data_IF_893677361505
#
_entry.id   IF_893677361505
#
_cell.length_a   1.000
_cell.length_b   1.000
_cell.length_c   1.000
_cell.angle_alpha   90.00
_cell.angle_beta   90.00
_cell.angle_gamma   90.00
#
_symmetry.space_group_name_H-M   'P 1'
#
loop_
_entity.id
_entity.type
_entity.pdbx_description
1 polymer ?
#
# COMPACT_ATOMS: atom_id res chain seq x y z
N UNK A 1 -38.66 -14.01 15.05
CA UNK A 1 -38.77 -13.69 13.54
C UNK A 1 -38.31 -12.49 13.85
N UNK A 2 -38.80 -11.42 13.99
CA UNK A 2 -38.72 -9.90 13.84
C UNK A 2 -37.37 -9.34 14.84
N UNK A 3 -37.62 -9.58 15.48
CA UNK A 3 -36.51 -9.81 16.80
C UNK A 3 -35.53 -9.82 16.73
N UNK A 4 -35.31 -11.44 15.81
CA UNK A 4 -33.88 -11.86 15.67
C UNK A 4 -32.77 -11.44 14.64
N UNK A 5 -33.69 -10.99 13.89
CA UNK A 5 -33.17 -10.10 12.46
C UNK A 5 -32.60 -8.65 12.63
N UNK A 6 -33.16 -7.83 14.21
CA UNK A 6 -32.54 -6.43 14.41
C UNK A 6 -31.24 -6.67 15.35
N UNK A 7 -31.46 -7.80 16.59
CA UNK A 7 -30.43 -8.45 17.31
C UNK A 7 -29.15 -8.56 16.20
N UNK A 8 -29.56 -9.56 15.49
CA UNK A 8 -28.43 -9.99 14.40
C UNK A 8 -27.62 -8.83 13.76
N UNK A 9 -28.60 -7.59 13.26
CA UNK A 9 -27.53 -6.73 12.40
C UNK A 9 -27.30 -5.54 13.45
N UNK A 10 -28.03 -5.86 14.45
CA UNK A 10 -27.15 -4.62 15.77
C UNK A 10 -25.69 -5.59 15.94
N UNK A 11 -25.38 -6.60 16.05
CA UNK A 11 -24.65 -7.71 16.27
C UNK A 11 -23.23 -7.27 15.45
N UNK A 12 -23.50 -7.46 13.81
CA UNK A 12 -23.16 -6.59 12.68
C UNK A 12 -22.27 -5.46 12.87
N UNK A 13 -23.61 -4.42 13.28
CA UNK A 13 -22.73 -3.01 12.92
C UNK A 13 -21.77 -2.78 14.11
N UNK A 14 -21.99 -3.28 14.80
CA UNK A 14 -20.85 -3.34 15.74
C UNK A 14 -19.38 -3.79 15.86
N UNK A 15 -19.54 -4.60 14.99
CA UNK A 15 -18.24 -5.52 14.62
C UNK A 15 -17.96 -5.00 13.21
N UNK A 16 -18.49 -4.54 12.62
CA UNK A 16 -18.36 -4.03 11.02
C UNK A 16 -18.52 -2.77 10.31
N UNK A 17 -19.64 -2.27 11.76
CA UNK A 17 -19.96 -0.38 11.08
C UNK A 17 -18.66 0.67 11.02
N UNK A 18 -17.49 0.31 11.66
CA UNK A 18 -16.49 1.05 11.42
C UNK A 18 -15.84 0.88 10.56
N UNK A 19 -15.63 -0.08 9.79
CA UNK A 19 -14.93 -0.56 8.77
C UNK A 19 -15.82 -0.06 7.26
N UNK A 20 -17.33 -0.26 7.45
CA UNK A 20 -17.92 0.12 6.17
C UNK A 20 -18.28 1.69 6.07
N UNK A 21 -18.18 2.05 6.98
CA UNK A 21 -18.04 4.13 7.35
C UNK A 21 -16.84 4.13 6.42
N UNK A 22 -15.37 3.74 7.11
CA UNK A 22 -14.22 4.37 6.61
C UNK A 22 -14.06 4.01 5.02
N UNK A 23 -15.01 2.93 4.24
CA UNK A 23 -15.06 2.48 3.32
C UNK A 23 -16.22 3.13 2.35
N UNK A 24 -16.41 4.32 3.10
CA UNK A 24 -18.18 4.83 2.77
C UNK A 24 -19.52 4.15 1.76
N UNK A 25 -19.18 2.74 2.85
CA UNK A 25 -20.81 1.73 2.15
C UNK A 25 -21.81 2.66 2.87
N UNK A 26 -22.59 2.71 1.70
CA UNK A 26 -23.62 3.23 2.15
C UNK A 26 -24.66 1.98 3.32
N UNK A 27 -25.48 2.89 4.14
CA UNK A 27 -26.07 2.21 5.18
C UNK A 27 -27.32 1.72 5.06
N UNK A 28 -28.08 1.85 3.72
CA UNK A 28 -28.61 0.98 3.17
C UNK A 28 -28.59 -0.03 2.96
N UNK A 29 -27.46 -0.74 2.52
CA UNK A 29 -26.92 -1.78 2.22
C UNK A 29 -26.85 -2.28 2.99
N UNK A 30 -26.54 -2.15 4.19
CA UNK A 30 -25.67 -2.87 5.60
C UNK A 30 -26.77 -4.34 5.94
N UNK A 31 -28.01 -4.17 5.95
CA UNK A 31 -28.58 -5.58 6.08
C UNK A 31 -28.39 -6.81 5.14
N UNK A 32 -29.03 -6.06 3.98
CA UNK A 32 -28.53 -7.12 2.63
C UNK A 32 -27.46 -7.14 2.85
N UNK A 33 -25.83 -7.09 3.01
CA UNK A 33 -24.61 -7.14 3.06
C UNK A 33 -24.77 -8.24 4.10
N UNK A 34 -25.26 -8.08 5.18
CA UNK A 34 -24.79 -8.81 6.45
C UNK A 34 -25.96 -10.60 6.18
N UNK A 35 -26.51 -10.27 5.87
CA UNK A 35 -27.79 -11.60 5.31
C UNK A 35 -26.49 -12.83 4.03
N UNK A 36 -25.96 -11.76 2.96
CA UNK A 36 -25.39 -12.00 2.37
C UNK A 36 -24.15 -12.96 2.76
N UNK A 37 -23.25 -12.44 3.56
CA UNK A 37 -22.10 -12.29 4.22
C UNK A 37 -22.54 -14.18 5.10
N UNK A 38 -23.88 -14.12 5.69
CA UNK A 38 -23.60 -15.26 6.65
C UNK A 38 -24.31 -16.49 5.98
N UNK A 39 -25.00 -15.88 4.69
CA UNK A 39 -25.69 -16.99 3.83
C UNK A 39 -24.59 -17.63 2.71
N UNK A 40 -23.50 -16.84 2.49
CA UNK A 40 -22.28 -17.39 1.72
C UNK A 40 -23.21 -16.65 0.66
N UNK A 41 -23.36 -15.78 -0.03
CA UNK A 41 -24.88 -15.83 -0.89
C UNK A 41 -23.71 -14.90 -1.70
N UNK A 42 -23.04 -15.54 -3.07
CA UNK A 42 -22.83 -15.23 -4.43
C UNK A 42 -24.00 -14.50 -5.86
N UNK A 43 -24.29 -13.60 -5.51
CA UNK A 43 -25.35 -13.57 -6.93
C UNK A 43 -25.25 -12.23 -7.52
N UNK A 44 -23.79 -11.94 -8.02
CA UNK A 44 -23.05 -11.44 -8.63
C UNK A 44 -23.82 -11.90 -10.45
N UNK A 45 -23.89 -13.31 -10.50
CA UNK A 45 -24.32 -13.95 -11.89
C UNK A 45 -25.55 -13.42 -12.28
N UNK A 46 -26.59 -13.00 -11.30
CA UNK A 46 -27.63 -13.02 -11.52
C UNK A 46 -27.87 -11.52 -12.15
N UNK A 47 -26.83 -10.32 -11.87
CA UNK A 47 -27.20 -9.22 -12.34
C UNK A 47 -26.05 -9.15 -13.34
N UNK A 48 -24.81 -9.54 -13.67
CA UNK A 48 -23.69 -9.41 -14.16
C UNK A 48 -23.48 -10.20 -15.69
N UNK A 49 -22.73 -9.78 -16.37
CA UNK A 49 -21.82 -11.09 -17.33
C UNK A 49 -21.01 -10.33 -17.77
N UNK A 50 -19.86 -11.69 -17.85
CA UNK A 50 -18.37 -11.14 -18.61
C UNK A 50 -18.44 -11.53 -20.02
N UNK A 51 -18.52 -10.25 -20.90
CA UNK A 51 -18.25 -9.61 -22.25
C UNK A 51 -16.49 -10.00 -22.44
N UNK A 52 -16.50 -11.07 -23.85
CA UNK A 52 -14.88 -10.74 -24.77
C UNK A 52 -15.58 -9.88 -25.72
N UNK A 53 -14.87 -8.77 -25.48
CA UNK A 53 -14.45 -7.52 -26.62
C UNK A 53 -13.52 -7.81 -27.62
N UNK A 54 -13.84 -8.11 -28.84
CA UNK A 54 -12.88 -8.05 -30.20
C UNK A 54 -12.46 -6.57 -30.56
N UNK A 55 -11.72 -6.18 -30.32
CA UNK A 55 -11.15 -4.70 -30.58
C UNK A 55 -10.97 -5.28 -32.22
N UNK A 56 -11.87 -4.70 -33.37
CA UNK A 56 -11.70 -5.17 -34.77
C UNK A 56 -10.18 -3.90 -35.08
N UNK A 57 -9.31 -4.32 -35.33
CA UNK A 57 -8.28 -3.81 -36.03
C UNK A 57 -8.92 -3.38 -37.39
N UNK A 58 -8.68 -1.90 -37.21
CA UNK A 58 -8.66 -1.17 -38.59
C UNK A 58 -7.49 -2.00 -39.59
N UNK A 59 -7.41 -2.70 -40.56
CA UNK A 59 -6.45 -3.23 -41.11
C UNK A 59 -6.24 -2.07 -42.32
N UNK A 60 -4.96 -1.58 -41.27
CA UNK A 60 -4.15 -0.47 -42.16
C UNK A 60 -2.81 -1.51 -43.16
N UNK A 61 -3.34 -1.86 -44.40
CA UNK A 61 -2.48 -2.43 -45.14
C UNK A 61 -0.73 -2.21 -44.67
N UNK A 62 0.30 -3.12 -44.37
CA UNK A 62 1.29 -2.90 -43.93
C UNK A 62 1.79 -4.22 -44.66
N UNK A 63 3.13 -3.70 -45.41
CA UNK A 63 3.66 -5.31 -46.06
C UNK A 63 4.08 -5.92 -45.30
N UNK A 64 3.76 -7.24 -45.93
CA UNK A 64 4.60 -8.63 -45.41
C UNK A 64 5.94 -8.55 -44.82
N UNK A 65 6.80 -7.79 -45.45
CA UNK A 65 8.68 -8.15 -45.01
C UNK A 65 9.06 -7.62 -43.87
N UNK A 66 8.59 -6.85 -43.26
CA UNK A 66 8.77 -6.19 -42.14
C UNK A 66 8.13 -6.88 -40.63
N UNK A 67 7.11 -7.88 -40.84
CA UNK A 67 7.08 -8.96 -39.79
C UNK A 67 8.08 -9.74 -38.30
N UNK A 68 8.86 -10.05 -39.49
CA UNK A 68 10.01 -11.09 -38.75
C UNK A 68 11.01 -10.50 -37.95
N UNK A 69 11.13 -9.04 -37.48
CA UNK A 69 12.48 -8.84 -36.89
C UNK A 69 11.80 -7.78 -36.14
N UNK A 70 10.40 -7.06 -35.53
CA UNK A 70 9.63 -6.53 -34.43
C UNK A 70 8.80 -7.24 -33.81
N UNK A 71 8.73 -8.38 -33.73
CA UNK A 71 7.88 -8.95 -32.04
C UNK A 71 8.66 -8.28 -30.94
N UNK A 72 8.22 -7.09 -31.18
CA UNK A 72 8.36 -6.68 -29.95
C UNK A 72 7.12 -7.36 -28.96
N UNK A 73 6.84 -7.70 -27.65
CA UNK A 73 5.76 -8.01 -27.42
C UNK A 73 4.82 -5.91 -26.82
N UNK A 74 3.80 -5.88 -27.78
CA UNK A 74 3.55 -5.46 -27.68
C UNK A 74 2.41 -5.39 -26.14
N UNK A 75 2.43 -4.84 -25.36
CA UNK A 75 0.94 -5.34 -24.26
C UNK A 75 -0.26 -4.62 -24.43
N UNK A 76 -0.65 -5.43 -25.56
CA UNK A 76 -1.91 -4.82 -26.08
C UNK A 76 -3.13 -5.91 -26.51
N UNK A 77 -2.40 -7.09 -27.54
CA UNK A 77 -3.37 -7.96 -28.02
C UNK A 77 -3.90 -9.48 -27.18
N UNK A 78 -4.41 -9.28 -26.06
CA UNK A 78 -5.07 -9.87 -25.25
C UNK A 78 -6.56 -9.46 -25.15
N UNK A 79 -7.29 -10.61 -24.89
CA UNK A 79 -8.71 -10.55 -25.41
C UNK A 79 -9.00 -9.24 -24.63
N UNK A 80 -9.57 -8.43 -24.55
CA UNK A 80 -9.87 -7.16 -23.81
C UNK A 80 -11.37 -7.70 -23.03
N UNK A 81 -11.59 -8.03 -21.56
CA UNK A 81 -12.90 -8.53 -21.28
C UNK A 81 -13.95 -7.10 -20.78
N UNK A 82 -14.92 -7.05 -20.24
CA UNK A 82 -15.90 -5.84 -19.97
C UNK A 82 -17.08 -7.08 -18.95
N UNK A 83 -17.38 -6.10 -18.17
CA UNK A 83 -18.63 -7.00 -17.07
C UNK A 83 -19.79 -5.72 -17.07
N UNK A 84 -20.88 -6.66 -17.74
CA UNK A 84 -22.10 -5.57 -18.18
C UNK A 84 -23.13 -6.13 -17.15
N UNK A 85 -23.96 -5.30 -16.93
CA UNK A 85 -25.17 -5.86 -16.68
C UNK A 85 -26.10 -6.01 -17.20
N UNK A 86 -26.32 -7.53 -16.76
CA UNK A 86 -27.25 -8.66 -17.57
C UNK A 86 -28.57 -8.39 -17.13
N UNK A 87 -29.09 -8.15 -16.16
CA UNK A 87 -30.10 -8.06 -15.40
C UNK A 87 -31.32 -7.29 -16.29
N UNK A 88 -32.65 -7.73 -16.47
CA UNK A 88 -33.39 -7.13 -17.60
C UNK A 88 -34.04 -6.09 -16.96
N UNK A 89 -33.83 -5.61 -15.48
CA UNK A 89 -34.66 -4.85 -14.75
C UNK A 89 -33.69 -3.68 -14.43
N UNK A 90 -32.48 -3.96 -14.87
CA UNK A 90 -31.35 -2.97 -14.74
C UNK A 90 -31.15 -2.99 -13.17
N UNK A 91 -30.47 -2.31 -12.79
CA UNK A 91 -29.72 -2.10 -11.28
C UNK A 91 -30.11 -0.49 -10.92
N UNK A 92 -30.76 -0.97 -9.54
CA UNK A 92 -31.02 0.77 -8.82
C UNK A 92 -30.24 0.85 -7.50
N UNK A 93 -29.55 2.04 -7.64
CA UNK A 93 -28.55 2.35 -6.23
C UNK A 93 -29.32 2.43 -5.40
N UNK A 94 -30.66 2.79 -5.30
CA UNK A 94 -31.61 3.61 -4.16
C UNK A 94 -32.25 1.97 -3.76
N UNK A 95 -31.44 0.65 -4.42
CA UNK A 95 -32.32 -1.13 -3.93
C UNK A 95 -31.24 -1.04 -2.73
N UNK A 96 -31.93 -1.66 -1.68
CA UNK A 96 -31.00 -2.08 -0.46
C UNK A 96 -30.30 -3.29 -0.80
N UNK A 97 -30.93 -4.23 -2.17
CA UNK A 97 -30.23 -5.30 -2.28
C UNK A 97 -29.40 -5.48 -3.66
N UNK A 98 -28.91 -4.05 -3.70
CA UNK A 98 -27.88 -3.79 -4.69
C UNK A 98 -26.98 -4.23 -4.28
N UNK A 99 -26.27 -4.99 -3.70
CA UNK A 99 -24.48 -5.10 -3.42
C UNK A 99 -24.16 -6.40 -2.98
N UNK A 100 -22.91 -6.70 -3.35
CA UNK A 100 -22.50 -7.49 -4.01
C UNK A 100 -21.23 -8.25 -3.29
N UNK A 101 -20.91 -9.54 -3.03
CA UNK A 101 -19.63 -10.18 -2.70
C UNK A 101 -19.11 -10.48 -3.72
N UNK A 102 -17.53 -10.19 -3.66
CA UNK A 102 -16.49 -10.65 -4.54
C UNK A 102 -15.43 -11.46 -3.74
N UNK A 103 -15.39 -12.75 -4.65
CA UNK A 103 -14.56 -13.55 -3.39
C UNK A 103 -13.00 -13.14 -3.81
N UNK A 104 -12.40 -13.59 -3.19
CA UNK A 104 -10.46 -13.55 -3.30
C UNK A 104 -10.32 -14.64 -3.65
N UNK A 105 -10.03 -14.78 -5.14
CA UNK A 105 -9.42 -16.18 -6.02
C UNK A 105 -8.09 -16.65 -4.92
N UNK A 106 -7.44 -15.70 -4.29
CA UNK A 106 -6.02 -16.08 -4.21
C UNK A 106 -5.62 -14.64 -2.97
N UNK A 107 -5.19 -15.41 -1.75
CA UNK A 107 -4.85 -13.92 -0.91
C UNK A 107 -3.77 -14.64 -0.18
N UNK A 108 -2.55 -13.75 0.15
CA UNK A 108 -1.26 -13.99 0.29
C UNK A 108 -0.47 -13.22 0.55
N UNK A 109 0.49 -13.10 1.40
CA UNK A 109 2.08 -12.32 1.52
C UNK A 109 2.94 -12.57 0.37
N UNK A 110 3.19 -11.35 0.34
CA UNK A 110 4.41 -11.33 -1.10
C UNK A 110 5.34 -12.30 -1.45
N UNK A 111 6.17 -12.47 0.21
CA UNK A 111 7.31 -13.72 -0.03
C UNK A 111 7.19 -15.11 -0.13
N UNK A 112 5.55 -15.17 0.01
CA UNK A 112 5.04 -16.01 0.03
C UNK A 112 4.56 -17.12 -1.38
N UNK A 113 4.17 -15.65 -1.89
CA UNK A 113 3.58 -15.72 -4.00
C UNK A 113 3.85 -16.86 -4.43
N UNK A 114 5.37 -16.89 -4.55
CA UNK A 114 5.97 -18.14 -5.54
C UNK A 114 5.83 -19.28 -4.76
N UNK A 115 6.06 -19.38 -3.81
CA UNK A 115 5.68 -20.74 -2.58
C UNK A 115 4.47 -21.23 -3.05
N UNK A 116 3.32 -20.31 -3.04
CA UNK A 116 2.04 -20.90 -3.14
C UNK A 116 1.48 -21.53 -4.66
N UNK A 117 1.88 -20.51 -5.63
CA UNK A 117 2.29 -21.19 -6.94
C UNK A 117 2.45 -22.27 -7.18
N UNK A 118 3.63 -22.74 -6.36
CA UNK A 118 4.43 -23.81 -6.85
C UNK A 118 3.79 -25.17 -5.92
N UNK A 119 3.04 -25.31 -4.91
CA UNK A 119 2.34 -25.53 -3.77
C UNK A 119 1.46 -25.79 -3.72
N UNK A 120 0.43 -24.90 -3.84
CA UNK A 120 -1.13 -25.12 -4.39
C UNK A 120 -2.05 -25.75 -5.35
N UNK A 121 -2.25 -26.60 -5.10
CA UNK A 121 -2.85 -27.29 -6.32
C UNK A 121 -3.45 -26.02 -7.13
N UNK A 122 -3.65 -26.24 -8.28
CA UNK A 122 -4.82 -25.53 -9.30
C UNK A 122 -4.77 -24.29 -9.17
N UNK A 123 -4.01 -23.29 -8.26
CA UNK A 123 -3.76 -21.89 -7.89
C UNK A 123 -2.97 -21.59 -9.49
N UNK A 124 -1.92 -22.30 -9.90
CA UNK A 124 -1.24 -21.74 -11.19
C UNK A 124 -1.91 -21.49 -12.31
N UNK A 125 -2.49 -22.55 -12.38
CA UNK A 125 -3.77 -22.99 -13.57
C UNK A 125 -4.80 -21.61 -13.81
N UNK A 126 -5.18 -21.58 -12.16
CA UNK A 126 -6.41 -20.19 -12.63
C UNK A 126 -5.90 -18.80 -12.75
N UNK A 127 -4.47 -18.60 -11.92
CA UNK A 127 -4.10 -17.62 -12.22
C UNK A 127 -3.69 -17.09 -13.67
N UNK A 128 -2.75 -18.31 -14.12
CA UNK A 128 -3.06 -18.09 -15.66
C UNK A 128 -3.68 -17.59 -16.45
N UNK A 129 -4.86 -18.71 -16.38
CA UNK A 129 -6.08 -18.22 -16.99
C UNK A 129 -6.72 -17.28 -17.01
N UNK A 130 -6.36 -16.75 -15.62
CA UNK A 130 -6.90 -15.22 -15.16
C UNK A 130 -6.37 -14.25 -16.30
N UNK A 131 -4.89 -14.21 -16.04
CA UNK A 131 -3.79 -13.16 -16.61
C UNK A 131 -3.76 -13.69 -17.58
N UNK A 132 -4.38 -14.66 -18.73
CA UNK A 132 -4.09 -14.97 -20.40
C UNK A 132 -3.17 -15.96 -20.92
N UNK A 133 -2.60 -16.06 -19.93
CA UNK A 133 -1.06 -16.94 -19.65
C UNK A 133 -1.04 -18.28 -20.11
N UNK A 134 -0.79 -18.72 -21.46
CA UNK A 134 -0.97 -20.28 -21.93
C UNK A 134 -0.16 -20.95 -20.91
N UNK A 135 -1.18 -21.81 -19.99
CA UNK A 135 -0.63 -23.18 -19.30
C UNK A 135 -1.41 -24.07 -19.51
N UNK A 136 -0.58 -25.47 -19.83
CA UNK A 136 -1.71 -26.48 -20.24
C UNK A 136 -0.52 -27.76 -19.40
N UNK A 137 0.22 -27.53 -18.71
CA UNK A 137 0.64 -28.27 -17.80
C UNK A 137 -0.36 -28.82 -16.34
N UNK A 138 0.04 -30.16 -15.98
CA UNK A 138 -0.30 -30.69 -14.55
C UNK A 138 0.54 -30.26 -13.34
N UNK A 139 2.23 -29.61 -13.97
CA UNK A 139 2.91 -29.46 -12.99
C UNK A 139 3.64 -27.61 -12.96
N UNK A 140 3.59 -27.46 -12.16
CA UNK A 140 4.36 -25.70 -12.01
C UNK A 140 5.23 -25.80 -12.69
N UNK A 141 5.97 -25.48 -13.81
CA UNK A 141 7.10 -25.02 -14.47
C UNK A 141 7.12 -23.61 -13.93
N UNK A 142 8.43 -23.29 -14.37
CA UNK A 142 9.22 -21.91 -13.67
C UNK A 142 8.63 -20.48 -14.12
N UNK A 143 8.71 -20.68 -15.33
CA UNK A 143 8.37 -20.06 -16.73
C UNK A 143 7.40 -19.37 -16.81
N UNK A 144 6.39 -20.32 -16.47
CA UNK A 144 4.85 -19.36 -15.92
C UNK A 144 4.91 -18.87 -14.29
N UNK A 145 5.54 -19.77 -13.39
CA UNK A 145 5.10 -19.06 -12.39
C UNK A 145 6.09 -17.87 -12.45
N UNK A 146 6.97 -17.81 -13.47
CA UNK A 146 7.44 -15.94 -13.56
C UNK A 146 6.80 -14.96 -14.25
N UNK A 147 5.85 -15.46 -15.38
CA UNK A 147 5.07 -14.61 -15.95
C UNK A 147 3.68 -14.48 -14.77
N UNK A 148 3.61 -15.29 -14.52
CA UNK A 148 2.32 -14.91 -13.00
C UNK A 148 2.50 -13.90 -12.45
N UNK A 149 3.84 -14.00 -11.78
CA UNK A 149 4.46 -13.11 -10.83
C UNK A 149 4.70 -12.07 -11.79
N UNK A 150 4.82 -11.57 -12.78
CA UNK A 150 4.95 -10.23 -13.37
C UNK A 150 3.94 -9.64 -14.21
N UNK A 151 2.85 -10.72 -14.06
CA UNK A 151 1.73 -9.94 -14.52
C UNK A 151 0.63 -10.00 -13.62
N UNK A 152 0.57 -10.41 -12.19
CA UNK A 152 -0.11 -10.27 -11.05
C UNK A 152 -0.50 -9.17 -10.57
N UNK A 153 0.64 -7.82 -10.87
CA UNK A 153 0.17 -6.61 -10.07
C UNK A 153 -0.84 -5.95 -10.95
N UNK A 154 -1.49 -5.94 -11.63
CA UNK A 154 -2.13 -5.73 -12.80
C UNK A 154 -3.61 -5.73 -12.16
N UNK A 155 -3.67 -6.85 -11.10
CA UNK A 155 -5.12 -7.87 -10.57
C UNK A 155 -5.00 -7.67 -9.10
N UNK A 156 -3.71 -7.32 -8.33
CA UNK A 156 -3.75 -7.29 -6.92
C UNK A 156 -4.41 -6.51 -6.22
N UNK A 157 -4.75 -6.24 -5.42
CA UNK A 157 -5.56 -5.25 -4.15
C UNK A 157 -4.90 -5.41 -3.09
N UNK A 158 -4.89 -4.47 -2.20
CA UNK A 158 -4.52 -5.31 -0.52
C UNK A 158 -5.18 -4.52 0.64
N UNK A 159 -4.60 -5.04 1.56
CA UNK A 159 -5.66 -4.72 2.51
C UNK A 159 -4.46 -4.45 3.69
N UNK A 160 -4.78 -4.19 5.01
CA UNK A 160 -3.52 -4.43 6.29
C UNK A 160 -4.50 -4.80 7.47
N UNK A 161 -4.67 -5.39 7.93
CA UNK A 161 -5.06 -5.56 9.80
C UNK A 161 -4.61 -4.39 10.47
N UNK A 162 -6.09 -3.55 11.27
CA UNK A 162 -5.15 -2.67 12.09
C UNK A 162 -4.88 -3.11 13.43
N UNK A 163 -5.06 -4.26 13.68
CA UNK A 163 -4.38 -5.03 15.28
C UNK A 163 -3.48 -5.88 14.79
N UNK A 164 -2.45 -6.67 15.88
CA UNK A 164 -1.26 -6.79 15.90
C UNK A 164 0.24 -6.36 15.83
N UNK A 165 0.85 -7.00 16.20
CA UNK A 165 2.48 -6.84 16.16
C UNK A 165 2.65 -6.52 14.43
N UNK A 166 3.71 -5.69 14.65
CA UNK A 166 4.65 -5.07 13.22
C UNK A 166 4.16 -6.39 12.04
N UNK A 167 4.90 -7.51 12.17
CA UNK A 167 4.80 -8.30 11.21
C UNK A 167 3.20 -8.98 10.62
N UNK A 168 2.32 -8.81 11.95
CA UNK A 168 0.83 -9.13 11.25
C UNK A 168 0.60 -7.84 10.69
N UNK A 169 0.88 -7.09 10.78
CA UNK A 169 0.54 -5.50 10.20
C UNK A 169 0.81 -5.60 8.81
N UNK A 170 2.17 -6.66 7.86
CA UNK A 170 2.46 -6.45 6.81
C UNK A 170 1.18 -6.81 5.98
N UNK A 171 1.29 -6.17 5.21
CA UNK A 171 -0.38 -6.03 3.52
C UNK A 171 -0.06 -7.23 3.39
N UNK A 172 -1.47 -7.66 3.22
CA UNK A 172 -1.91 -8.76 3.09
C UNK A 172 -2.59 -7.96 1.02
N UNK A 173 -2.43 -9.24 0.17
CA UNK A 173 -1.89 -8.78 -1.17
C UNK A 173 -3.58 -10.14 -1.30
N UNK A 174 -4.25 -9.58 -2.22
CA UNK A 174 -5.45 -10.67 -3.18
C UNK A 174 -5.61 -10.21 -4.09
N UNK A 175 -5.94 -11.15 -5.14
CA UNK A 175 -6.85 -11.16 -6.46
C UNK A 175 -8.19 -11.77 -5.98
N UNK A 176 -8.78 -10.61 -6.98
CA UNK A 176 -10.35 -11.23 -6.71
C UNK A 176 -10.67 -12.37 -7.83
N UNK A 177 -11.75 -13.11 -7.65
CA UNK A 177 -12.25 -13.88 -8.64
C UNK A 177 -12.51 -13.13 -10.06
N UNK A 178 -12.78 -14.44 -10.93
CA UNK A 178 -12.90 -14.21 -12.22
C UNK A 178 -13.69 -12.91 -12.64
N UNK A 179 -15.10 -12.71 -12.11
CA UNK A 179 -15.79 -11.53 -11.68
C UNK A 179 -15.05 -10.15 -11.64
N UNK A 180 -14.57 -10.35 -10.07
CA UNK A 180 -14.24 -8.75 -9.74
C UNK A 180 -12.42 -8.56 -10.67
N UNK A 181 -11.83 -9.65 -10.80
CA UNK A 181 -10.63 -9.15 -11.68
C UNK A 181 -10.98 -8.68 -13.40
N UNK A 182 -12.16 -8.41 -13.35
CA UNK A 182 -12.84 -8.33 -14.90
C UNK A 182 -13.39 -6.57 -15.10
N UNK A 183 -13.32 -6.39 -13.85
CA UNK A 183 -13.96 -4.91 -13.15
C UNK A 183 -12.81 -4.09 -14.20
N UNK A 184 -13.37 -3.32 -15.21
CA UNK A 184 -12.41 -2.12 -15.79
C UNK A 184 -12.40 -0.94 -15.08
N UNK A 185 -11.36 -0.11 -14.97
CA UNK A 185 -10.97 1.42 -15.00
C UNK A 185 -11.87 2.71 -15.68
N UNK A 186 -12.65 3.04 -14.93
CA UNK A 186 -12.95 4.38 -15.57
C UNK A 186 -13.00 5.66 -14.05
N UNK A 187 -12.72 6.93 -14.71
CA UNK A 187 -12.73 8.08 -13.88
C UNK A 187 -14.12 8.62 -13.15
N UNK A 188 -14.78 7.73 -14.30
CA UNK A 188 -16.76 7.87 -13.68
C UNK A 188 -17.26 6.85 -13.56
N UNK A 189 -16.74 6.16 -12.10
CA UNK A 189 -17.08 4.83 -12.56
C UNK A 189 -18.31 4.58 -11.89
N UNK A 190 -19.30 3.19 -12.45
CA UNK A 190 -20.63 2.89 -12.59
C UNK A 190 -20.95 1.98 -10.61
N UNK A 191 -19.64 2.12 -10.33
CA UNK A 191 -19.48 0.93 -8.45
C UNK A 191 -18.71 1.58 -8.24
N UNK A 192 -18.62 1.30 -6.59
CA UNK A 192 -17.44 1.80 -5.96
C UNK A 192 -17.14 0.03 -5.17
N UNK A 193 -16.12 -0.50 -4.81
CA UNK A 193 -15.63 -1.82 -4.27
C UNK A 193 -14.56 -1.08 -2.96
N UNK A 194 -14.81 -1.96 -2.05
CA UNK A 194 -13.86 -2.18 -0.72
C UNK A 194 -13.98 -3.33 -0.16
N UNK A 195 -12.49 -3.61 0.60
CA UNK A 195 -12.19 -4.79 1.18
C UNK A 195 -13.01 -5.05 2.77
N UNK A 196 -13.73 -6.17 2.81
CA UNK A 196 -14.36 -6.51 3.81
C UNK A 196 -14.07 -7.98 4.67
N UNK A 197 -13.29 -7.12 5.80
CA UNK A 197 -12.52 -8.85 6.23
C UNK A 197 -13.87 -8.92 7.73
N UNK A 198 -14.60 -10.09 7.09
CA UNK A 198 -15.68 -10.66 8.13
C UNK A 198 -15.36 -11.68 9.24
N UNK A 199 -15.74 -10.67 10.25
CA UNK A 199 -14.95 -11.89 11.68
C UNK A 199 -15.39 -13.16 11.87
N UNK A 200 -16.74 -13.27 12.05
CA UNK A 200 -17.53 -14.51 12.33
C UNK A 200 -15.94 -15.98 11.41
N UNK A 201 -16.12 -15.40 9.86
CA UNK A 201 -15.54 -16.44 9.27
C UNK A 201 -14.03 -16.42 9.43
N UNK A 202 -13.45 -15.37 9.78
CA UNK A 202 -11.99 -14.90 9.46
C UNK A 202 -11.39 -14.59 8.16
N UNK A 203 -12.64 -14.41 7.08
CA UNK A 203 -12.11 -14.63 5.48
C UNK A 203 -12.42 -12.74 5.43
N UNK A 204 -11.76 -12.28 3.99
CA UNK A 204 -11.72 -10.87 3.13
C UNK A 204 -13.02 -11.23 2.44
N UNK A 205 -13.63 -10.35 2.05
CA UNK A 205 -14.07 -10.61 0.59
C UNK A 205 -14.05 -9.08 0.07
N UNK A 206 -14.35 -8.59 -1.19
CA UNK A 206 -14.62 -7.07 -1.58
C UNK A 206 -16.17 -7.06 -2.01
N UNK A 207 -16.61 -5.73 -1.10
CA UNK A 207 -18.15 -5.18 -1.54
C UNK A 207 -17.92 -4.58 -2.37
N UNK A 208 -18.74 -4.79 -3.69
CA UNK A 208 -19.12 -3.72 -4.48
C UNK A 208 -20.76 -3.31 -4.76
N UNK A 209 -20.90 -2.26 -4.78
CA UNK A 209 -22.22 -1.28 -4.24
C UNK A 209 -21.97 -0.41 -5.73
N UNK A 210 -23.16 -0.15 -6.28
CA UNK A 210 -23.59 0.22 -7.44
C UNK A 210 -23.58 2.63 -6.79
N UNK A 211 -22.68 3.51 -7.45
CA UNK A 211 -23.02 4.70 -7.09
C UNK A 211 -23.85 5.22 -8.25
N UNK A 212 -24.44 5.18 -8.95
CA UNK A 212 -25.76 5.37 -10.05
C UNK A 212 -26.74 4.54 -10.62
N UNK A 213 -27.81 4.66 -10.93
CA UNK A 213 -28.59 3.59 -11.95
C UNK A 213 -27.94 3.02 -12.63
N UNK A 214 -28.55 1.95 -13.44
CA UNK A 214 -27.84 1.28 -14.25
C UNK A 214 -28.96 0.37 -15.42
N UNK A 215 -28.81 0.68 -16.51
CA UNK A 215 -29.62 -0.25 -17.08
C UNK A 215 -28.97 -1.50 -17.90
N UNK A 216 -29.69 -2.16 -18.55
CA UNK A 216 -29.47 -3.72 -18.98
C UNK A 216 -28.14 -3.51 -20.39
N UNK A 217 -26.78 -3.76 -20.66
CA UNK A 217 -26.14 -3.45 -20.97
C UNK A 217 -25.10 -2.51 -20.96
N UNK A 218 -25.36 -1.93 -19.34
CA UNK A 218 -24.18 -0.99 -19.24
C UNK A 218 -23.35 -1.62 -18.75
N UNK A 219 -22.11 -0.74 -18.50
CA UNK A 219 -20.49 -1.54 -18.24
C UNK A 219 -20.15 -1.11 -16.49
N UNK A 220 -19.67 -2.41 -16.19
CA UNK A 220 -19.54 -2.19 -14.34
C UNK A 220 -18.15 -2.18 -14.59
N UNK A 221 -17.38 -0.62 -14.25
CA UNK A 221 -16.46 -0.16 -14.01
C UNK A 221 -16.11 0.53 -12.51
N UNK A 222 -14.66 0.71 -11.46
CA UNK A 222 -14.23 0.95 -10.76
C UNK A 222 -13.23 1.80 -10.95
N UNK A 223 -13.21 2.86 -9.84
CA UNK A 223 -11.73 3.72 -9.67
C UNK A 223 -10.98 2.72 -9.26
N UNK A 224 -9.86 2.44 -10.05
CA UNK A 224 -8.44 2.34 -9.45
C UNK A 224 -7.50 3.26 -8.64
N UNK A 225 -7.67 4.55 -8.92
CA UNK A 225 -6.86 5.51 -8.44
C UNK A 225 -8.05 6.69 -7.03
N UNK A 226 -8.97 5.48 -6.80
CA UNK A 226 -9.79 6.17 -5.95
C UNK A 226 -9.03 6.74 -4.79
N UNK A 227 -9.56 8.29 -4.90
CA UNK A 227 -9.24 8.81 -3.52
C UNK A 227 -7.65 10.04 -3.78
N UNK A 228 -6.98 9.54 -5.03
CA UNK A 228 -6.12 10.29 -5.79
C UNK A 228 -6.45 11.77 -6.40
N UNK A 229 -5.96 12.25 -5.96
CA UNK A 229 -6.55 14.26 -6.23
C UNK A 229 -5.78 14.63 -7.10
N UNK A 230 -4.42 14.54 -6.88
CA UNK A 230 -3.03 14.57 -7.75
C UNK A 230 -3.34 14.19 -9.17
N UNK A 231 -3.62 15.03 -10.16
CA UNK A 231 -3.48 14.24 -11.59
C UNK A 231 -2.54 13.79 -12.14
N UNK A 232 -1.36 14.08 -11.80
CA UNK A 232 0.09 13.51 -12.23
C UNK A 232 0.36 12.60 -11.72
N UNK A 233 -0.03 12.34 -10.30
CA UNK A 233 0.17 10.80 -9.56
C UNK A 233 -0.85 9.97 -10.05
N UNK A 234 -2.37 10.48 -9.99
CA UNK A 234 -3.13 9.53 -10.40
C UNK A 234 -2.77 8.89 -12.33
N UNK A 235 -2.48 9.98 -12.86
CA UNK A 235 -1.57 9.09 -13.98
C UNK A 235 -0.55 7.88 -13.59
N UNK A 236 0.59 8.56 -12.92
CA UNK A 236 1.14 7.79 -12.41
C UNK A 236 0.39 6.28 -12.04
N UNK A 237 -0.32 6.25 -10.76
CA UNK A 237 -1.08 5.01 -10.60
C UNK A 237 -1.90 4.34 -11.06
N UNK A 238 -2.40 4.88 -12.45
CA UNK A 238 -3.07 4.19 -13.15
C UNK A 238 -2.41 3.39 -14.18
N UNK A 239 -0.90 3.97 -14.52
CA UNK A 239 -0.18 2.74 -15.20
C UNK A 239 -0.28 1.25 -15.45
N UNK A 240 -0.94 0.71 -13.97
CA UNK A 240 -0.82 -0.78 -14.62
C UNK A 240 -2.17 -1.55 -15.44
N UNK A 241 -3.09 -0.07 -15.28
CA UNK A 241 -4.24 -0.39 -16.33
C UNK A 241 -4.20 0.29 -17.48
N UNK A 242 -4.01 1.74 -17.36
CA UNK A 242 -3.51 2.04 -18.67
C UNK A 242 -2.23 2.99 -19.07
N UNK A 243 -1.80 2.21 -19.88
CA UNK A 243 -0.11 2.72 -20.00
C UNK A 243 -0.12 3.92 -20.91
N UNK A 244 0.74 4.58 -20.19
CA UNK A 244 1.47 6.03 -20.41
C UNK A 244 2.61 6.36 -20.47
N UNK A 245 3.18 7.36 -20.85
CA UNK A 245 4.93 7.63 -20.84
C UNK A 245 4.53 9.19 -20.40
N UNK A 246 5.78 9.08 -19.01
CA UNK A 246 5.82 10.34 -18.34
C UNK A 246 6.87 10.86 -18.46
N UNK A 247 7.43 11.13 -19.97
CA UNK A 247 8.65 11.55 -20.14
C UNK A 247 9.08 12.84 -20.07
N UNK A 248 7.69 13.90 -19.95
CA UNK A 248 7.54 15.03 -20.01
C UNK A 248 7.43 15.67 -18.30
N UNK A 249 7.85 14.68 -17.64
CA UNK A 249 8.49 15.41 -16.30
C UNK A 249 9.35 15.18 -15.37
N UNK A 250 10.42 15.89 -15.23
CA UNK A 250 11.37 16.25 -14.80
C UNK A 250 12.15 15.09 -13.54
N UNK A 251 12.64 14.42 -13.92
CA UNK A 251 13.40 13.16 -12.76
C UNK A 251 13.99 13.89 -11.71
N UNK A 252 13.98 15.49 -11.41
CA UNK A 252 14.92 16.26 -10.32
C UNK A 252 14.13 16.52 -8.85
N UNK A 253 14.79 15.97 -8.38
CA UNK A 253 14.03 15.94 -6.86
C UNK A 253 14.58 16.51 -5.93
N UNK A 254 14.27 17.83 -5.44
CA UNK A 254 15.13 19.09 -4.89
C UNK A 254 14.96 18.73 -3.02
N UNK A 255 15.66 19.03 -2.98
CA UNK A 255 15.30 19.01 -0.93
C UNK A 255 13.79 19.68 -0.76
N UNK A 256 13.00 18.91 -0.25
CA UNK A 256 12.08 19.75 0.37
C UNK A 256 11.95 21.31 0.62
N UNK A 257 11.18 21.71 0.99
CA UNK A 257 11.00 23.05 1.43
C UNK A 257 10.51 23.13 3.33
N UNK A 258 10.87 23.82 3.92
CA UNK A 258 11.41 23.95 5.24
C UNK A 258 9.91 23.50 5.98
N UNK A 259 8.67 23.86 5.46
CA UNK A 259 7.56 23.56 5.87
C UNK A 259 7.23 22.15 5.95
N UNK A 260 7.35 21.72 4.98
CA UNK A 260 7.86 19.94 5.26
C UNK A 260 8.23 19.49 6.60
N UNK A 261 9.58 19.79 7.04
CA UNK A 261 10.45 19.47 8.12
C UNK A 261 9.32 19.87 9.40
N UNK A 262 8.37 21.02 9.19
CA UNK A 262 7.60 21.67 10.01
C UNK A 262 6.80 21.03 10.67
N UNK A 263 6.16 20.14 9.28
CA UNK A 263 4.96 19.51 9.14
C UNK A 263 5.64 18.26 9.93
N UNK A 264 6.55 17.20 9.92
CA UNK A 264 6.98 16.18 10.42
C UNK A 264 6.99 16.41 12.20
N UNK A 265 7.91 17.23 12.72
CA UNK A 265 7.91 18.36 13.69
C UNK A 265 6.47 18.33 14.52
N UNK A 266 5.47 19.25 13.81
CA UNK A 266 4.47 19.07 14.64
C UNK A 266 3.67 17.07 14.45
N UNK A 267 3.82 16.33 13.69
CA UNK A 267 3.12 15.41 13.80
C UNK A 267 3.95 14.69 15.05
N UNK A 268 5.37 14.70 15.17
CA UNK A 268 5.87 13.52 16.08
C UNK A 268 5.61 14.86 17.67
N UNK A 269 4.64 15.78 17.59
CA UNK A 269 4.65 16.34 18.57
C UNK A 269 5.95 16.60 19.43
N UNK A 270 7.11 16.83 18.90
CA UNK A 270 8.26 17.56 19.62
C UNK A 270 8.46 18.95 19.60
N UNK A 271 8.96 19.25 21.00
CA UNK A 271 8.79 20.66 21.91
C UNK A 271 10.20 20.85 21.94
N UNK A 272 11.13 21.75 20.63
CA UNK A 272 12.27 22.12 20.81
C UNK A 272 12.71 22.52 22.17
N UNK A 273 13.99 22.65 22.37
CA UNK A 273 14.55 23.25 23.51
C UNK A 273 14.69 24.79 23.67
N UNK A 274 14.87 25.74 24.74
CA UNK A 274 15.67 26.81 24.54
C UNK A 274 17.04 26.72 24.42
N UNK A 275 17.82 27.87 24.21
CA UNK A 275 18.94 28.02 24.50
C UNK A 275 19.36 27.67 26.70
N UNK A 276 20.13 27.01 26.61
CA UNK A 276 20.82 26.85 27.98
C UNK A 276 22.34 26.86 28.36
N UNK A 277 23.08 27.32 29.26
CA UNK A 277 24.37 27.18 29.39
C UNK A 277 24.44 25.86 29.79
N UNK A 278 25.89 25.07 29.16
CA UNK A 278 26.16 23.93 29.51
C UNK A 278 26.63 23.68 30.85
N UNK A 279 26.20 22.64 31.54
CA UNK A 279 26.13 22.24 32.81
C UNK A 279 27.70 21.78 33.00
N UNK A 280 28.43 22.19 33.93
CA UNK A 280 29.45 21.93 34.09
C UNK A 280 29.38 20.94 36.11
N UNK A 281 30.28 19.85 35.85
CA UNK A 281 29.78 19.08 36.92
C UNK A 281 31.07 18.57 37.71
N UNK A 282 31.17 18.49 38.94
CA UNK A 282 32.60 18.30 39.65
C UNK A 282 32.87 16.68 38.99
N UNK A 283 33.99 16.62 39.17
CA UNK A 283 34.62 15.51 38.91
C UNK A 283 34.79 14.18 40.07
N UNK A 284 34.07 14.32 40.89
CA UNK A 284 33.78 13.13 41.41
C UNK A 284 31.97 13.58 41.62
N UNK A 285 31.27 14.00 41.26
CA UNK A 285 29.88 14.11 40.92
C UNK A 285 29.29 12.39 40.18
N UNK A 286 28.52 12.03 41.18
CA UNK A 286 27.63 10.80 41.09
C UNK A 286 26.29 11.18 40.99
N UNK A 287 26.64 10.41 39.61
CA UNK A 287 25.59 10.86 38.65
C UNK A 287 24.04 10.08 38.68
N UNK A 288 22.57 9.80 39.22
CA UNK A 288 21.40 9.33 39.16
C UNK A 288 21.25 9.25 37.96
N UNK A 289 21.08 7.74 37.19
CA UNK A 289 20.65 7.87 35.80
C UNK A 289 18.94 6.64 36.17
N UNK A 290 18.24 7.63 35.33
CA UNK A 290 17.10 6.61 34.88
C UNK A 290 17.03 6.04 33.87
N UNK A 291 16.35 4.28 33.74
CA UNK A 291 16.34 3.79 31.96
C UNK A 291 15.16 2.86 32.44
N UNK A 292 14.69 2.36 31.15
CA UNK A 292 13.90 0.88 31.12
C UNK A 292 14.89 0.29 30.25
N UNK A 293 15.98 0.11 29.82
CA UNK A 293 16.72 -0.57 29.03
C UNK A 293 18.06 -1.36 29.80
N UNK A 294 17.55 -2.66 29.60
CA UNK A 294 17.91 -4.01 30.69
C UNK A 294 19.16 -4.20 29.76
N UNK A 295 19.68 -3.73 28.94
CA UNK A 295 21.17 -3.29 28.68
C UNK A 295 22.09 -2.58 29.47
N UNK A 296 21.32 -1.17 29.78
CA UNK A 296 22.28 -0.23 30.52
C UNK A 296 21.90 -0.59 31.75
N UNK A 297 20.93 -1.07 32.18
CA UNK A 297 21.12 -1.92 34.08
C UNK A 297 21.57 -3.17 33.82
N UNK A 298 22.27 -3.51 33.15
CA UNK A 298 23.30 -4.76 33.37
C UNK A 298 24.53 -4.09 33.04
N UNK A 299 25.13 -3.40 32.24
CA UNK A 299 26.61 -3.00 32.14
C UNK A 299 27.00 -1.63 32.37
N UNK A 300 26.28 -0.52 32.82
CA UNK A 300 26.51 0.17 33.67
C UNK A 300 27.05 0.11 34.73
N UNK A 301 28.35 0.09 34.88
CA UNK A 301 28.65 -0.69 36.33
C UNK A 301 29.83 0.38 37.13
N UNK A 302 29.94 1.45 36.52
CA UNK A 302 31.01 2.17 37.56
C UNK A 302 30.32 2.99 38.26
N UNK A 303 31.23 3.25 39.48
CA UNK A 303 30.93 3.71 40.74
C UNK A 303 30.20 5.36 41.02
N UNK A 304 30.68 5.51 39.88
CA UNK A 304 29.86 7.38 39.53
C UNK A 304 28.40 7.19 38.97
N UNK A 305 27.87 6.06 38.46
CA UNK A 305 26.19 6.18 38.41
C UNK A 305 25.53 5.28 38.89
N UNK A 306 24.49 5.81 39.55
CA UNK A 306 24.02 5.08 40.20
C UNK A 306 22.23 5.31 39.88
N UNK A 307 21.47 3.83 39.70
CA UNK A 307 20.27 3.71 38.93
C UNK A 307 19.34 4.53 40.18
N UNK A 308 18.42 4.91 39.92
CA UNK A 308 17.27 5.56 40.18
C UNK A 308 15.94 5.04 39.54
N UNK A 309 14.98 4.58 40.37
CA UNK A 309 13.32 4.36 40.11
C UNK A 309 12.76 5.53 39.45
N UNK A 310 12.99 7.00 40.57
CA UNK A 310 12.55 7.77 40.32
C UNK A 310 13.11 8.94 39.43
N UNK A 311 12.54 9.27 38.03
CA UNK A 311 13.01 10.15 37.03
C UNK A 311 13.25 11.47 37.32
N UNK A 312 11.87 11.98 38.07
CA UNK A 312 12.26 13.55 39.11
C UNK A 312 13.65 13.39 39.54
N UNK A 313 14.10 12.48 39.78
CA UNK A 313 15.62 12.74 40.58
C UNK A 313 16.85 12.69 39.66
N UNK A 314 16.44 12.37 38.31
CA UNK A 314 17.44 11.77 37.84
C UNK A 314 18.57 12.84 37.17
N UNK A 315 19.42 12.54 37.02
CA UNK A 315 20.53 13.38 36.28
C UNK A 315 20.74 13.10 35.28
N UNK A 316 20.49 11.92 34.62
CA UNK A 316 20.31 10.82 33.28
C UNK A 316 18.98 10.44 33.03
N UNK A 317 18.56 10.83 32.16
CA UNK A 317 17.26 9.86 31.45
C UNK A 317 17.89 9.31 30.36
N UNK A 318 17.94 7.95 30.40
CA UNK A 318 18.66 7.09 29.63
C UNK A 318 17.32 5.83 28.72
N UNK A 319 16.49 6.70 28.48
CA UNK A 319 15.23 5.60 27.80
C UNK A 319 15.67 5.37 26.86
N UNK A 320 14.60 4.23 26.68
CA UNK A 320 14.20 3.46 25.26
C UNK A 320 12.96 4.71 24.48
N UNK A 321 12.25 4.59 25.17
CA UNK A 321 11.09 5.28 24.12
C UNK A 321 11.50 6.83 23.97
N UNK A 322 10.73 7.26 23.03
CA UNK A 322 10.88 8.54 22.40
C UNK A 322 10.93 9.87 23.85
N UNK A 323 12.01 10.35 23.44
CA UNK A 323 11.41 11.86 24.59
C UNK A 323 10.93 13.20 23.47
N UNK A 324 9.92 13.74 24.09
CA UNK A 324 9.27 14.84 23.12
C UNK A 324 9.76 15.90 23.71
N UNK A 325 9.23 16.27 25.26
CA UNK A 325 9.19 17.87 25.84
C UNK A 325 10.89 18.49 25.74
N UNK A 326 11.25 18.19 25.15
CA UNK A 326 12.67 18.99 25.13
C UNK A 326 12.83 20.46 25.71
N UNK A 327 11.73 21.36 25.22
CA UNK A 327 11.20 22.41 25.80
C UNK A 327 11.45 22.41 27.33
N UNK A 328 10.60 21.44 27.93
CA UNK A 328 10.59 21.61 29.84
C UNK A 328 11.62 21.15 29.88
N UNK A 329 12.04 20.10 29.52
CA UNK A 329 13.48 20.07 30.22
C UNK A 329 14.47 21.25 30.15
N UNK A 330 14.74 21.76 29.18
CA UNK A 330 15.60 22.76 28.39
C UNK A 330 15.37 23.99 29.69
N UNK A 331 13.65 24.24 29.98
CA UNK A 331 13.72 25.16 31.31
C UNK A 331 13.65 25.09 32.44
N UNK A 332 13.12 23.42 32.94
CA UNK A 332 12.99 23.50 34.23
C UNK A 332 14.26 22.65 34.90
N UNK A 333 14.92 21.93 34.03
CA UNK A 333 15.92 21.18 34.40
C UNK A 333 17.21 21.00 33.32
N UNK A 334 17.72 22.45 33.00
CA UNK A 334 18.76 22.15 31.99
C UNK A 334 19.96 21.45 32.62
N UNK A 335 19.97 21.05 33.59
CA UNK A 335 21.61 19.76 34.04
C UNK A 335 21.08 18.82 33.96
N UNK A 336 20.01 18.32 33.28
CA UNK A 336 19.62 16.79 33.01
C UNK A 336 19.51 16.64 32.08
N UNK A 337 20.59 15.14 31.64
CA UNK A 337 21.40 14.78 30.75
C UNK A 337 20.22 13.59 29.71
N UNK A 338 20.05 13.63 28.49
CA UNK A 338 19.31 12.73 27.27
C UNK A 338 19.40 12.08 26.44
N UNK A 339 19.63 11.04 26.22
CA UNK A 339 20.18 9.96 25.28
C UNK A 339 19.24 10.68 23.58
N UNK A 340 18.92 11.16 23.80
CA UNK A 340 18.50 11.60 22.34
C UNK A 340 18.19 12.58 21.79
N UNK A 341 18.26 13.55 20.71
CA UNK A 341 18.54 14.70 20.09
C UNK A 341 17.16 15.01 19.30
N UNK A 342 16.98 16.85 19.84
CA UNK A 342 15.71 16.88 18.73
C UNK A 342 15.68 16.71 17.51
N UNK A 343 14.93 16.17 16.53
CA UNK A 343 14.72 16.17 15.17
C UNK A 343 15.35 14.95 14.84
N UNK A 344 16.23 14.26 15.87
CA UNK A 344 17.06 13.16 15.57
C UNK A 344 15.94 12.13 14.06
N UNK A 345 14.98 12.11 14.07
CA UNK A 345 14.40 11.43 13.12
C UNK A 345 14.43 11.63 11.84
N UNK A 346 14.58 12.92 11.74
CA UNK A 346 14.90 13.51 10.59
C UNK A 346 16.68 12.84 9.70
N UNK A 347 17.27 11.96 10.44
CA UNK A 347 18.89 11.12 10.05
C UNK A 347 18.28 10.07 10.14
N UNK A 348 17.41 9.36 11.03
CA UNK A 348 17.25 8.24 11.25
C UNK A 348 15.63 7.70 10.19
N UNK A 349 14.73 8.30 9.99
CA UNK A 349 14.01 7.62 9.05
C UNK A 349 14.45 8.39 7.70
N UNK A 350 14.04 6.89 6.81
CA UNK A 350 14.33 6.52 5.46
C UNK A 350 14.60 7.76 4.71
N UNK A 351 12.92 8.26 4.76
CA UNK A 351 12.70 9.47 3.21
C UNK A 351 13.66 10.66 3.72
N UNK A 352 13.30 10.94 5.07
CA UNK A 352 13.84 11.95 5.90
C UNK A 352 15.42 12.10 5.50
N UNK A 353 16.16 11.06 5.97
CA UNK A 353 17.39 10.91 5.35
C UNK A 353 17.88 11.47 3.96
N UNK A 354 16.92 10.26 3.30
CA UNK A 354 16.72 10.54 1.69
C UNK A 354 16.58 11.94 1.14
N UNK A 355 15.96 12.63 1.94
CA UNK A 355 15.34 14.47 1.46
C UNK A 355 16.59 14.75 2.19
N UNK A 356 17.07 15.19 3.17
CA UNK A 356 18.29 15.78 3.60
C UNK A 356 19.96 15.62 3.14
N UNK A 357 19.90 14.40 2.54
CA UNK A 357 20.83 14.02 1.85
C UNK A 357 21.17 14.98 1.09
N UNK A 358 20.32 15.32 -0.22
CA UNK A 358 20.18 16.28 -1.15
C UNK A 358 21.22 17.80 -1.15
N UNK A 359 20.83 17.84 -0.11
CA UNK A 359 21.53 19.46 0.35
C UNK A 359 23.30 19.39 0.35
N UNK A 360 23.80 17.31 0.28
CA UNK A 360 25.01 17.18 0.27
C UNK A 360 25.60 17.04 -1.03
N UNK A 361 24.29 16.61 -2.04
CA UNK A 361 24.46 16.23 -3.32
C UNK A 361 23.91 16.91 -4.53
N UNK A 362 22.98 17.77 -4.14
CA UNK A 362 22.44 18.17 -4.91
C UNK A 362 20.96 17.67 -5.26
N UNK A 363 20.51 17.74 -6.27
CA UNK A 363 19.15 16.89 -6.45
C UNK A 363 19.80 15.49 -6.83
N UNK A 364 20.44 15.43 -7.92
CA UNK A 364 21.28 13.70 -7.74
C UNK A 364 21.11 12.63 -6.45
N UNK A 365 21.09 13.66 -5.32
CA UNK A 365 21.71 13.41 -4.01
C UNK A 365 23.27 13.23 -3.56
N UNK A 366 24.05 12.36 -2.85
CA UNK A 366 25.32 12.47 -2.61
C UNK A 366 25.69 11.04 -2.75
N UNK A 367 26.82 10.88 -3.94
CA UNK A 367 27.75 9.70 -4.19
C UNK A 367 27.53 8.36 -3.13
N UNK A 368 27.44 8.21 -2.00
CA UNK A 368 27.29 7.55 -1.57
C UNK A 368 26.14 6.79 -0.68
N UNK A 369 25.15 7.95 -0.88
CA UNK A 369 23.53 7.21 -0.96
C UNK A 369 22.93 6.74 -2.41
N UNK A 370 22.38 5.70 -2.47
CA UNK A 370 21.59 5.30 -3.85
C UNK A 370 20.58 6.45 -4.06
N UNK A 371 20.18 6.43 -5.52
CA UNK A 371 19.35 7.42 -5.75
C UNK A 371 18.00 6.78 -5.23
N UNK A 372 17.47 7.90 -4.43
CA UNK A 372 16.21 7.62 -3.55
C UNK A 372 15.03 8.11 -3.90
N UNK A 373 13.52 8.19 -3.91
CA UNK A 373 12.35 8.31 -4.33
C UNK A 373 11.28 8.31 -2.98
N UNK A 374 10.66 9.31 -2.60
CA UNK A 374 9.50 8.71 -1.74
C UNK A 374 8.37 8.55 -2.39
N UNK A 375 7.87 7.58 -2.69
CA UNK A 375 6.89 6.96 -3.40
C UNK A 375 5.61 7.66 -2.82
N UNK A 376 5.50 8.38 -2.17
CA UNK A 376 4.37 9.30 -2.06
C UNK A 376 3.85 10.59 -2.78
N UNK A 377 5.15 11.13 -2.60
CA UNK A 377 5.34 12.53 -3.26
C UNK A 377 6.13 12.71 -4.77
N UNK A 378 7.04 11.58 -4.99
CA UNK A 378 8.00 11.46 -5.55
C UNK A 378 7.50 10.50 -6.97
N UNK A 379 6.51 10.14 -6.59
CA UNK A 379 5.90 9.06 -8.07
C UNK A 379 5.93 9.37 -9.17
N UNK A 380 5.70 10.14 -9.91
CA UNK A 380 5.92 11.18 -11.45
C UNK A 380 7.38 11.17 -11.87
N UNK A 381 8.17 11.72 -11.01
CA UNK A 381 10.01 11.76 -10.76
C UNK A 381 10.40 10.14 -10.88
N UNK A 382 9.74 9.46 -10.07
CA UNK A 382 10.36 8.20 -10.05
C UNK A 382 9.84 7.34 -11.71
N UNK A 383 8.69 7.47 -11.76
CA UNK A 383 8.31 6.84 -13.08
C UNK A 383 9.24 7.76 -14.59
N UNK A 384 9.65 8.31 -14.43
CA UNK A 384 10.03 9.24 -15.22
C UNK A 384 11.37 8.90 -15.65
N UNK A 385 12.54 8.74 -14.44
CA UNK A 385 13.32 8.40 -14.36
C UNK A 385 13.30 6.50 -14.83
N UNK A 386 12.58 5.84 -14.38
CA UNK A 386 12.15 4.46 -14.54
C UNK A 386 12.34 4.31 -16.12
N UNK A 387 11.20 4.79 -16.40
CA UNK A 387 11.04 4.68 -18.11
C UNK A 387 12.17 5.47 -19.12
N UNK A 388 13.19 6.27 -18.63
CA UNK A 388 14.14 6.85 -19.27
C UNK A 388 15.32 5.75 -19.25
N UNK A 389 15.43 5.17 -18.41
CA UNK A 389 16.61 4.22 -18.06
C UNK A 389 16.11 2.76 -19.07
N UNK A 390 14.97 2.36 -18.63
CA UNK A 390 14.67 1.41 -19.89
C UNK A 390 14.95 1.57 -20.70
N UNK A 391 14.10 2.84 -21.68
CA UNK A 391 14.57 3.43 -22.68
C UNK A 391 16.10 3.30 -22.82
N UNK A 392 16.79 3.53 -21.88
CA UNK A 392 18.58 3.14 -22.09
C UNK A 392 18.90 2.08 -22.26
N UNK A 393 18.31 0.88 -21.62
CA UNK A 393 18.60 -0.34 -21.46
C UNK A 393 19.34 -0.94 -20.39
N UNK A 394 19.22 0.04 -19.46
CA UNK A 394 20.12 0.17 -18.30
C UNK A 394 19.05 -0.99 -17.06
N UNK A 395 19.42 -1.20 -16.65
CA UNK A 395 19.07 -2.25 -15.09
C UNK A 395 18.22 -1.35 -14.31
N UNK A 396 16.89 -1.96 -14.23
CA UNK A 396 16.11 -1.37 -13.17
C UNK A 396 15.74 -1.94 -12.38
N UNK A 397 16.35 -2.44 -11.60
CA UNK A 397 16.46 -3.35 -9.99
C UNK A 397 16.35 -1.79 -8.92
N UNK A 398 15.12 -2.06 -8.59
CA UNK A 398 14.56 -1.00 -7.08
C UNK A 398 14.17 -1.95 -5.96
N UNK A 399 15.33 -1.11 -5.12
CA UNK A 399 14.35 -1.62 -3.82
C UNK A 399 13.50 -0.64 -2.89
N UNK A 400 12.14 -1.28 -2.15
CA UNK A 400 10.92 -0.57 -2.53
C UNK A 400 10.84 -0.74 -0.64
N UNK A 401 10.83 -0.07 -0.12
CA UNK A 401 11.08 -0.19 1.61
C UNK A 401 10.42 0.69 2.26
N UNK A 402 9.44 0.10 3.22
CA UNK A 402 8.78 1.45 4.25
C UNK A 402 9.70 2.12 4.94
N UNK A 403 8.96 3.41 5.14
CA UNK A 403 9.64 4.66 5.70
C UNK A 403 10.00 4.16 7.36
N UNK A 404 9.38 3.59 8.22
CA UNK A 404 9.14 3.41 9.37
C UNK A 404 9.42 2.24 9.88
N UNK A 405 9.95 0.94 9.07
CA UNK A 405 9.84 -0.56 9.25
C UNK A 405 11.85 -0.77 9.33
N UNK A 406 11.86 -2.18 10.23
CA UNK A 406 12.71 -2.01 10.24
C UNK A 406 12.82 -4.07 10.20
N UNK A 407 13.70 -4.34 10.12
CA UNK A 407 14.29 -5.71 10.14
C UNK A 407 13.88 -6.54 8.75
N UNK A 408 14.01 -5.48 7.64
CA UNK A 408 13.69 -6.07 6.21
C UNK A 408 11.82 -6.23 5.93
N UNK A 409 11.08 -6.11 6.82
CA UNK A 409 9.93 -6.50 6.78
C UNK A 409 9.17 -5.53 5.92
N UNK A 410 8.18 -6.42 5.32
CA UNK A 410 7.64 -5.49 3.71
C UNK A 410 8.60 -4.73 2.65
N UNK A 411 9.80 -5.37 2.93
CA UNK A 411 11.00 -4.79 1.84
C UNK A 411 11.13 -5.89 0.49
N UNK A 412 10.57 -5.38 -0.47
CA UNK A 412 10.30 -6.12 -2.03
C UNK A 412 11.67 -5.19 -3.02
N UNK A 413 12.50 -6.45 -3.43
CA UNK A 413 13.24 -5.99 -4.71
C UNK A 413 12.87 -6.09 -6.19
N UNK A 414 12.32 -5.60 -7.30
CA UNK A 414 12.17 -5.91 -8.25
C UNK A 414 12.14 -4.83 -9.28
N UNK A 415 12.18 -5.20 -10.57
CA UNK A 415 12.00 -4.76 -11.39
C UNK A 415 11.14 -4.54 -12.29
N UNK A 416 9.93 -4.78 -12.09
CA UNK A 416 8.68 -4.48 -12.20
C UNK A 416 8.29 -3.07 -12.20
N UNK A 417 7.37 -2.23 -12.79
CA UNK A 417 6.86 -0.74 -12.55
C UNK A 417 5.80 -0.73 -11.89
N UNK A 418 4.84 -2.02 -12.63
CA UNK A 418 3.46 -1.95 -12.04
C UNK A 418 3.64 -2.69 -9.84
N UNK A 419 4.71 -3.37 -9.97
CA UNK A 419 4.96 -3.59 -8.28
C UNK A 419 5.25 -2.51 -7.74
N UNK A 420 5.94 -1.81 -7.88
CA UNK A 420 6.63 -0.69 -7.28
C UNK A 420 5.23 0.18 -7.05
N UNK A 421 4.56 0.58 -8.38
CA UNK A 421 3.20 1.28 -8.19
C UNK A 421 2.41 0.92 -6.97
N UNK A 422 2.16 -0.17 -7.44
CA UNK A 422 0.84 -1.30 -6.24
C UNK A 422 1.26 -1.11 -4.86
N UNK A 423 2.65 -1.26 -4.73
CA UNK A 423 3.58 -1.69 -3.23
C UNK A 423 3.20 -0.24 -2.40
N UNK A 424 2.83 1.08 -3.28
CA UNK A 424 2.63 2.30 -2.76
C UNK A 424 1.75 2.19 -2.08
N UNK A 425 0.56 1.29 -2.47
CA UNK A 425 -0.72 1.29 -1.89
C UNK A 425 -0.50 0.94 -0.75
N UNK A 426 -0.60 -0.34 -0.71
CA UNK A 426 -0.22 -0.82 0.57
C UNK A 426 0.01 0.15 2.29
N UNK A 427 1.51 0.65 2.20
CA UNK A 427 2.27 1.54 3.05
C UNK A 427 2.93 2.92 2.51
N UNK A 428 3.56 3.44 3.18
CA UNK A 428 4.60 4.45 2.06
C UNK A 428 5.61 3.96 2.24
N UNK A 429 5.99 4.17 0.55
CA UNK A 429 7.48 3.74 0.32
C UNK A 429 8.82 4.60 0.24
N UNK A 430 9.74 4.47 0.02
CA UNK A 430 11.23 5.08 -0.09
C UNK A 430 11.86 3.95 -0.79
#
# INVERSE_FOLDING_TARGET
MAGEGEEDLAAFVALHGAALRASRVPTQYWESLSRKLRGEVFDAGDYFGIMQVEEVDEEEEVDEEMEEQFKKPNPGNGPCFKVIVTNENGLQASNPNSVFLVDHAWTYRAEHARQQLRRVPGLLHRMANLMGIPFHGEVPDEGSIEQVLQEMWKYNQTYQLSQGTAEEKVPVWYIMDEFGSRIQHSDQPSFAAAPLFYMPQQIAYTVLWPLRDLETGDEVTRDYAHGETDRLIRKCVLLPWVPAEVLDVSCFTPEPPDEHYQAILAENKEKLPVAINPPVYAKDKVFKVFTDIQQVLNNLTHPRFVFTDNEGEADILYNFSHFKDYRKLSEEKPEVMVNQFPCENLLTVKDCLASIARRAGGADGPRWLPRTFNLQTELPQFVSYFQQRERRGEDNHWICKPWNLARSLDTHITNNLNSIIRHRESSPKV
#
